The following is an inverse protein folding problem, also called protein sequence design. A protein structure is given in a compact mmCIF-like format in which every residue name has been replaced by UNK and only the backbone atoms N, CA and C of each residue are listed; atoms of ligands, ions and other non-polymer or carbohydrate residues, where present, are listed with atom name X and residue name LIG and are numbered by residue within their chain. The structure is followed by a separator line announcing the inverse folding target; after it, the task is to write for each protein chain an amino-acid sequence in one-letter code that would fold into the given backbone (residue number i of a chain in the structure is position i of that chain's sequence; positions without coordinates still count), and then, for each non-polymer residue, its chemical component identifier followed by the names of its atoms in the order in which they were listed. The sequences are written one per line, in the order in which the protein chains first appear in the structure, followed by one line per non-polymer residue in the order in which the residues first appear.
data_IF_867226342941
#
_entry.id   IF_867226342941
#
_cell.length_a   1.000
_cell.length_b   1.000
_cell.length_c   1.000
_cell.angle_alpha   90.00
_cell.angle_beta   90.00
_cell.angle_gamma   90.00
#
_symmetry.space_group_name_H-M   'P 1'
#
loop_
_entity.id
_entity.type
_entity.pdbx_description
1 polymer ?
#
# COMPACT_ATOMS: atom_id res chain seq x y z
N UNK A 1 -13.26 50.42 8.85
CA UNK A 1 -12.61 50.65 7.93
C UNK A 1 -11.78 49.60 8.27
N UNK A 2 -10.29 50.20 8.53
CA UNK A 2 -9.36 49.63 8.77
C UNK A 2 -9.15 48.39 9.48
N UNK A 3 -10.35 48.14 10.76
CA UNK A 3 -10.24 46.90 11.88
C UNK A 3 -10.68 45.93 11.00
N UNK A 4 -11.25 46.09 10.27
CA UNK A 4 -12.04 45.01 9.36
C UNK A 4 -11.33 44.41 7.84
N UNK A 5 -10.48 45.38 7.74
CA UNK A 5 -9.19 45.36 7.02
C UNK A 5 -8.45 44.02 7.62
N UNK A 6 -8.33 44.37 8.57
CA UNK A 6 -7.21 43.79 9.36
C UNK A 6 -7.11 42.71 9.84
N UNK A 7 -8.93 42.43 10.15
CA UNK A 7 -9.32 41.32 10.51
C UNK A 7 -9.21 40.19 9.36
N UNK A 8 -10.00 40.54 8.33
CA UNK A 8 -9.54 40.28 6.56
C UNK A 8 -8.41 39.40 6.44
N UNK A 9 -7.32 40.41 6.80
CA UNK A 9 -5.90 40.01 6.53
C UNK A 9 -5.65 38.83 7.31
N UNK A 10 -5.97 38.95 8.83
CA UNK A 10 -5.40 37.93 9.85
C UNK A 10 -6.47 36.56 9.23
N UNK A 11 -7.39 36.34 8.91
CA UNK A 11 -8.15 35.18 8.61
C UNK A 11 -7.83 34.78 7.58
N UNK A 12 -7.33 35.56 6.26
CA UNK A 12 -7.39 35.00 5.05
C UNK A 12 -5.50 34.18 5.31
N UNK A 13 -5.05 35.00 5.70
CA UNK A 13 -3.65 34.13 6.55
C UNK A 13 -3.63 32.93 7.42
N UNK A 14 -4.79 33.19 8.32
CA UNK A 14 -4.72 31.86 9.40
C UNK A 14 -5.60 30.87 7.98
N UNK A 15 -6.52 30.93 7.07
CA UNK A 15 -7.10 30.07 6.51
C UNK A 15 -5.74 29.52 5.49
N UNK A 16 -4.85 30.49 5.27
CA UNK A 16 -3.55 29.57 4.25
C UNK A 16 -2.76 28.99 4.92
N UNK A 17 -2.67 29.29 6.08
CA UNK A 17 -1.77 28.72 7.00
C UNK A 17 -2.54 27.45 7.66
N UNK A 18 -4.02 27.28 7.42
CA UNK A 18 -4.29 26.06 7.59
C UNK A 18 -4.52 24.98 6.86
N UNK A 19 -4.39 25.39 5.42
CA UNK A 19 -4.80 25.05 4.39
C UNK A 19 -3.32 24.42 4.22
N UNK A 20 -1.85 25.44 4.14
CA UNK A 20 -0.87 24.48 4.03
C UNK A 20 -0.61 23.70 5.06
N UNK A 21 -0.82 23.77 6.10
CA UNK A 21 -0.69 22.80 7.60
C UNK A 21 -1.91 21.34 6.75
N UNK A 22 -2.40 21.33 6.14
CA UNK A 22 -2.67 20.41 5.68
C UNK A 22 -2.20 19.32 5.26
N UNK A 23 -1.38 18.58 5.47
CA UNK A 23 -0.46 17.46 4.48
C UNK A 23 -1.70 16.77 4.34
N UNK A 24 -1.73 16.53 3.20
CA UNK A 24 -2.43 15.09 2.52
C UNK A 24 -2.45 13.51 3.50
N UNK A 25 -3.04 12.81 3.81
CA UNK A 25 -3.09 11.72 4.78
C UNK A 25 -2.24 10.75 3.80
N UNK A 26 -1.17 9.92 4.50
CA UNK A 26 -0.77 8.90 4.06
C UNK A 26 -1.42 8.10 2.95
N UNK A 27 -2.40 7.55 3.41
CA UNK A 27 -3.46 7.14 2.03
C UNK A 27 -3.92 7.94 0.94
N UNK A 28 -3.81 9.17 0.73
CA UNK A 28 -4.08 10.30 -0.10
C UNK A 28 -3.12 10.21 -1.04
N UNK A 29 -1.61 10.57 -0.33
CA UNK A 29 -0.73 10.68 -1.30
C UNK A 29 -0.26 9.19 -1.77
N UNK A 30 -0.44 8.35 -1.15
CA UNK A 30 -0.48 6.99 -1.90
C UNK A 30 -1.35 6.67 -3.31
N UNK A 31 -2.14 7.54 -3.39
CA UNK A 31 -3.62 7.31 -3.76
C UNK A 31 -2.97 8.22 -5.22
N UNK A 32 -2.74 9.19 -5.11
CA UNK A 32 -1.98 10.32 -6.00
C UNK A 32 -0.93 9.58 -6.72
N UNK A 33 0.06 8.96 -6.05
CA UNK A 33 1.36 8.03 -7.05
C UNK A 33 0.84 6.99 -7.70
N UNK A 34 -0.17 6.37 -6.95
CA UNK A 34 -0.73 4.66 -7.70
C UNK A 34 -1.45 5.29 -9.00
N UNK A 35 -2.42 6.27 -8.62
CA UNK A 35 -2.85 6.83 -9.90
C UNK A 35 -2.52 7.12 -11.43
N UNK A 36 -1.43 7.53 -11.11
CA UNK A 36 -0.15 7.44 -12.48
C UNK A 36 0.35 6.23 -12.90
N UNK A 37 -0.28 4.74 -12.31
CA UNK A 37 0.17 3.86 -12.55
C UNK A 37 -0.54 2.35 -12.73
N UNK A 38 -2.02 3.07 -12.30
CA UNK A 38 -3.07 1.76 -12.13
C UNK A 38 -4.03 2.18 -12.97
N UNK A 39 -4.54 0.84 -13.80
CA UNK A 39 -6.06 1.08 -14.56
C UNK A 39 -6.75 0.91 -14.03
N UNK A 40 -7.08 -0.36 -12.29
CA UNK A 40 -8.13 -0.15 -11.97
C UNK A 40 -7.75 -0.57 -10.36
N UNK A 41 -8.03 -0.49 -9.47
CA UNK A 41 -8.09 -0.91 -7.96
C UNK A 41 -8.97 -1.29 -6.97
N UNK A 42 -8.62 -2.47 -5.79
CA UNK A 42 -9.80 -2.91 -5.39
C UNK A 42 -8.92 -3.33 -4.26
N UNK A 43 -9.90 -2.55 -2.77
CA UNK A 43 -8.94 -3.00 -1.28
C UNK A 43 -9.94 -3.83 -0.86
N UNK A 44 -9.10 -4.03 0.41
CA UNK A 44 -9.80 -4.77 1.62
C UNK A 44 -10.45 -6.27 0.97
N UNK A 45 -10.10 -6.81 0.45
CA UNK A 45 -10.60 -8.21 -0.40
C UNK A 45 -9.81 -9.48 0.16
N UNK A 46 -10.77 -10.30 0.03
CA UNK A 46 -10.58 -12.06 0.71
C UNK A 46 -10.12 -12.43 -0.33
N UNK A 47 -9.05 -13.78 -0.61
CA UNK A 47 -8.81 -14.67 -1.40
C UNK A 47 -8.73 -15.96 -0.99
N UNK A 48 -8.45 -16.80 -1.53
CA UNK A 48 -8.12 -18.33 -0.62
C UNK A 48 -6.59 -18.57 -0.84
N UNK A 49 -5.95 -18.78 0.36
CA UNK A 49 -4.60 -19.08 -0.22
C UNK A 49 -3.84 -20.22 -0.38
N UNK A 50 -4.71 -20.79 -0.55
CA UNK A 50 -4.38 -21.91 -1.83
C UNK A 50 -4.21 -23.14 -0.68
N UNK A 51 -4.16 -23.50 -0.02
CA UNK A 51 -4.03 -24.47 1.09
C UNK A 51 -5.30 -24.72 2.36
N UNK A 52 -6.85 -23.97 2.23
CA UNK A 52 -7.66 -24.38 2.57
C UNK A 52 -7.97 -22.82 3.38
N UNK A 53 -7.41 -22.06 3.77
CA UNK A 53 -7.32 -20.69 4.43
C UNK A 53 -8.23 -19.68 3.40
N UNK A 54 -7.88 -18.42 4.50
CA UNK A 54 -8.22 -17.08 3.70
C UNK A 54 -7.53 -16.25 3.60
N UNK A 55 -6.57 -15.29 3.31
CA UNK A 55 -6.00 -14.47 3.25
C UNK A 55 -6.45 -12.60 2.81
N UNK A 56 -6.48 -11.78 3.59
CA UNK A 56 -6.80 -10.15 3.00
C UNK A 56 -5.50 -9.82 1.95
N UNK A 57 -5.84 -9.11 1.46
CA UNK A 57 -5.23 -8.08 0.49
C UNK A 57 -5.59 -6.45 0.30
N UNK A 58 -4.55 -5.95 1.56
CA UNK A 58 -5.14 -4.46 1.41
C UNK A 58 -5.56 -3.86 -0.01
N UNK A 59 -4.20 -3.95 -0.74
CA UNK A 59 -4.45 -2.95 -2.58
C UNK A 59 -4.48 -3.95 -3.56
N UNK A 60 -5.11 -4.74 -3.98
CA UNK A 60 -5.03 -5.01 -5.50
C UNK A 60 -5.33 -4.39 -6.24
N UNK A 61 -3.87 -3.68 -7.26
CA UNK A 61 -3.53 -2.89 -8.25
C UNK A 61 -3.26 -3.57 -9.65
N UNK A 62 -4.54 -3.24 -10.88
CA UNK A 62 -4.11 -3.83 -11.92
C UNK A 62 -3.38 -2.37 -12.64
N UNK A 63 -2.26 -3.07 -13.27
CA UNK A 63 -1.31 -2.29 -14.25
C UNK A 63 -1.26 -2.57 -15.91
N UNK A 64 -0.68 -2.64 -16.69
CA UNK A 64 -0.49 -3.15 -17.89
C UNK A 64 0.46 -3.80 -17.73
N UNK A 65 1.63 -3.83 -16.63
CA UNK A 65 2.56 -5.15 -16.55
C UNK A 65 1.97 -6.03 -15.68
N UNK A 66 1.28 -5.68 -14.97
CA UNK A 66 0.61 -6.81 -14.27
C UNK A 66 -0.29 -6.45 -13.16
N UNK A 67 -0.32 -7.62 -12.07
CA UNK A 67 -1.25 -6.78 -10.59
C UNK A 67 0.03 -6.75 -9.99
N UNK A 68 -0.25 -6.00 -9.29
CA UNK A 68 0.53 -5.23 -7.66
C UNK A 68 -0.34 -5.12 -6.40
N UNK A 69 0.38 -6.22 -5.40
CA UNK A 69 -0.59 -5.49 -4.20
C UNK A 69 0.67 -4.92 -3.18
N UNK A 70 -0.03 -3.70 -2.88
CA UNK A 70 0.20 -2.89 -2.05
C UNK A 70 -0.68 -3.22 -0.48
N UNK A 71 1.06 -3.31 0.31
CA UNK A 71 0.60 -3.21 1.89
C UNK A 71 1.06 -1.94 2.47
N UNK A 72 0.44 -1.32 3.65
CA UNK A 72 0.96 -0.31 4.39
C UNK A 72 1.40 -0.60 5.36
N UNK A 73 2.12 0.25 6.39
CA UNK A 73 3.08 -0.41 7.67
C UNK A 73 3.22 1.14 8.36
N UNK A 74 2.40 1.82 9.31
CA UNK A 74 2.07 2.95 9.46
C UNK A 74 3.32 3.01 11.10
N UNK A 75 4.86 2.70 10.31
CA UNK A 75 5.58 2.54 11.59
C UNK A 75 6.50 3.94 11.46
N UNK A 76 7.46 4.13 12.99
CA UNK A 76 8.15 5.76 12.24
C UNK A 76 9.58 5.20 12.96
N UNK A 77 10.53 6.14 12.75
CA UNK A 77 11.87 5.85 13.30
C UNK A 77 12.50 5.38 12.31
N UNK A 78 13.98 5.16 12.69
CA UNK A 78 14.54 4.20 12.17
C UNK A 78 14.35 3.21 12.16
N UNK A 79 14.15 2.12 10.79
CA UNK A 79 14.06 0.88 10.62
C UNK A 79 15.47 0.03 9.82
N UNK A 80 15.61 -1.17 10.40
CA UNK A 80 16.86 -2.48 10.34
C UNK A 80 15.83 -3.16 10.33
N UNK A 81 16.00 -4.11 8.91
CA UNK A 81 15.48 -5.43 8.58
C UNK A 81 16.37 -5.42 7.17
N UNK A 82 16.03 -6.74 6.66
CA UNK A 82 16.39 -7.63 5.64
C UNK A 82 15.29 -8.38 5.34
N UNK A 83 15.80 -9.17 3.93
CA UNK A 83 14.29 -10.04 2.96
C UNK A 83 14.94 -11.46 4.34
N UNK A 84 15.70 -11.78 4.44
CA UNK A 84 15.92 -13.34 5.50
C UNK A 84 15.51 -13.09 6.88
N UNK A 85 15.66 -11.97 7.63
CA UNK A 85 15.26 -11.60 8.72
C UNK A 85 14.28 -11.96 9.00
N UNK A 86 13.86 -12.35 10.52
CA UNK A 86 12.60 -12.71 10.68
C UNK A 86 11.88 -11.70 11.34
N UNK A 87 11.88 -11.22 12.50
CA UNK A 87 12.22 -9.72 12.77
C UNK A 87 12.54 -8.67 12.68
N UNK A 88 12.01 -7.39 12.09
CA UNK A 88 12.95 -6.37 11.90
C UNK A 88 12.87 -5.66 13.06
N UNK A 89 13.92 -4.00 13.30
CA UNK A 89 13.77 -3.75 14.39
C UNK A 89 12.84 -2.01 13.64
N UNK A 90 12.53 -1.53 14.70
CA UNK A 90 12.65 -0.40 14.60
C UNK A 90 12.66 0.46 16.16
N UNK A 91 13.66 1.63 15.59
CA UNK A 91 14.39 2.46 16.77
C UNK A 91 13.51 4.05 16.88
N UNK A 92 13.24 4.16 17.87
CA UNK A 92 12.41 5.54 17.64
C UNK A 92 12.21 5.34 19.47
N UNK A 93 12.78 7.28 19.34
CA UNK A 93 13.19 7.70 20.90
C UNK A 93 14.09 7.50 21.63
N UNK A 94 14.80 6.88 20.44
CA UNK A 94 16.01 5.94 21.63
C UNK A 94 15.94 4.66 22.34
N UNK A 95 14.64 4.11 22.04
CA UNK A 95 14.18 2.69 22.05
C UNK A 95 13.51 1.60 21.16
N UNK A 96 14.08 0.33 21.31
CA UNK A 96 14.20 -0.48 20.23
C UNK A 96 13.10 -1.47 20.36
N UNK A 97 12.50 -1.86 19.18
CA UNK A 97 11.32 -2.51 19.04
C UNK A 97 11.16 -3.67 17.93
N UNK A 98 10.70 -4.51 18.28
CA UNK A 98 10.14 -5.98 17.43
C UNK A 98 9.29 -6.09 16.58
N UNK A 99 9.34 -6.20 14.97
CA UNK A 99 8.24 -6.71 14.80
C UNK A 99 7.98 -7.82 13.55
N UNK A 100 7.51 -8.26 13.01
CA UNK A 100 7.92 -9.71 12.16
C UNK A 100 7.83 -8.99 11.00
N UNK A 101 8.42 -9.17 10.09
CA UNK A 101 9.42 -9.32 8.68
C UNK A 101 8.04 -9.16 7.90
N UNK A 102 7.68 -7.40 7.43
CA UNK A 102 6.48 -7.66 6.43
C UNK A 102 6.53 -8.08 4.53
N UNK A 103 7.88 -8.68 4.80
CA UNK A 103 7.97 -9.47 3.42
C UNK A 103 7.48 -10.44 3.49
N UNK A 104 7.01 -11.08 4.62
CA UNK A 104 6.83 -12.61 5.26
C UNK A 104 5.07 -12.59 4.01
N UNK A 105 4.13 -11.92 4.85
CA UNK A 105 2.86 -11.50 4.90
C UNK A 105 2.82 -11.04 2.76
N UNK A 106 3.33 -10.25 2.87
CA UNK A 106 3.06 -9.78 0.98
C UNK A 106 3.69 -11.13 0.44
N UNK A 107 4.12 -11.79 0.54
CA UNK A 107 5.26 -13.08 -0.47
C UNK A 107 3.92 -13.78 -0.33
N UNK A 108 3.55 -14.21 0.93
CA UNK A 108 2.46 -15.19 0.74
C UNK A 108 1.02 -15.08 0.43
N UNK A 109 0.60 -13.58 0.34
CA UNK A 109 -0.48 -13.07 -0.46
C UNK A 109 -0.30 -13.03 -2.01
N UNK A 110 1.29 -12.60 -2.44
CA UNK A 110 1.73 -13.28 -3.98
C UNK A 110 1.17 -14.56 -4.34
N UNK A 111 2.11 -15.29 -3.50
CA UNK A 111 1.84 -17.00 -3.66
C UNK A 111 0.73 -17.55 -4.09
N UNK A 112 -0.56 -16.94 -2.72
CA UNK A 112 -2.01 -17.28 -3.48
C UNK A 112 -2.49 -16.24 -4.66
N UNK A 113 -2.04 -15.28 -4.80
CA UNK A 113 -2.76 -14.86 -5.89
C UNK A 113 -1.94 -15.50 -7.35
N UNK A 114 -0.88 -16.10 -7.23
CA UNK A 114 -0.44 -16.70 -8.13
C UNK A 114 -1.10 -18.14 -8.58
N UNK A 115 -1.63 -18.05 -7.14
CA UNK A 115 -2.90 -19.65 -7.84
C UNK A 115 -4.36 -19.01 -8.95
N UNK A 116 -4.43 -17.72 -8.55
CA UNK A 116 -5.49 -17.06 -9.29
C UNK A 116 -5.09 -16.60 -10.72
N UNK A 117 -3.71 -16.26 -10.93
CA UNK A 117 -3.17 -15.32 -11.84
C UNK A 117 -1.50 -15.75 -12.05
N UNK A 118 -1.74 -17.20 -12.40
CA UNK A 118 -0.17 -18.36 -12.82
C UNK A 118 0.59 -17.54 -14.17
N UNK A 119 -0.12 -16.76 -15.05
CA UNK A 119 0.74 -16.32 -16.14
C UNK A 119 1.08 -14.70 -16.13
N UNK A 120 0.68 -14.26 -15.20
CA UNK A 120 1.05 -12.44 -14.69
C UNK A 120 1.60 -12.60 -13.90
N UNK A 121 2.95 -11.59 -13.92
CA UNK A 121 3.24 -11.00 -13.00
C UNK A 121 2.80 -10.71 -11.84
N UNK A 122 3.31 -10.68 -10.56
CA UNK A 122 2.51 -10.04 -9.37
C UNK A 122 3.74 -9.54 -9.00
N UNK A 123 3.46 -7.99 -8.78
CA UNK A 123 4.44 -7.33 -7.98
C UNK A 123 4.25 -6.87 -6.17
N UNK A 124 4.81 -6.58 -5.52
CA UNK A 124 4.80 -6.19 -4.27
C UNK A 124 5.44 -5.44 -3.86
N UNK A 125 4.47 -3.98 -3.13
CA UNK A 125 5.38 -3.37 -2.47
C UNK A 125 4.90 -3.38 -0.83
N UNK A 126 6.02 -3.61 0.26
CA UNK A 126 5.53 -2.72 1.13
C UNK A 126 5.99 -1.27 1.39
N UNK A 127 4.64 -0.02 1.79
CA UNK A 127 4.96 1.01 1.93
C UNK A 127 4.77 1.35 3.43
N UNK A 128 6.17 1.53 4.05
CA UNK A 128 5.97 2.48 5.53
C UNK A 128 5.45 3.98 5.48
N UNK A 129 4.38 4.07 5.52
CA UNK A 129 3.86 5.42 5.24
C UNK A 129 3.51 6.30 6.73
N UNK A 130 4.50 6.59 7.39
CA UNK A 130 4.52 7.22 8.21
C UNK A 130 5.96 7.42 7.95
N UNK A 131 6.15 8.18 9.00
CA UNK A 131 7.94 9.09 9.67
C UNK A 131 9.02 7.72 9.77
N UNK A 132 9.26 6.75 8.95
CA UNK A 132 10.24 5.92 8.78
C UNK A 132 11.59 6.31 7.59
N UNK A 133 12.68 5.65 8.05
CA UNK A 133 14.09 5.82 7.57
C UNK A 133 14.69 4.57 7.93
N UNK A 134 15.74 4.46 6.90
CA UNK A 134 16.37 3.12 6.88
C UNK A 134 17.93 3.20 5.95
N UNK A 135 18.89 3.25 7.34
CA UNK A 135 19.64 3.97 7.51
C UNK A 135 20.78 3.27 6.61
N UNK A 136 20.45 1.90 6.68
CA UNK A 136 21.09 0.90 5.86
C UNK A 136 20.51 0.24 4.29
N UNK A 137 19.81 1.16 4.30
CA UNK A 137 19.21 0.60 2.83
C UNK A 137 17.34 -0.14 3.30
N UNK A 138 17.22 -0.59 2.76
CA UNK A 138 15.46 -1.23 2.37
C UNK A 138 15.25 -1.94 1.46
N UNK A 139 15.33 -3.29 2.04
CA UNK A 139 14.46 -4.73 0.74
C UNK A 139 13.91 -3.75 -0.74
N UNK A 140 14.11 -4.63 -1.96
CA UNK A 140 13.84 -3.82 -2.63
C UNK A 140 11.86 -4.20 -3.45
N UNK A 141 11.67 -4.87 -2.36
CA UNK A 141 10.15 -5.14 -2.40
C UNK A 141 9.61 -3.94 -1.64
N UNK A 142 10.79 -3.00 -0.53
CA UNK A 142 10.20 -1.98 0.21
C UNK A 142 10.37 -0.75 0.01
N UNK A 143 9.13 0.16 0.11
CA UNK A 143 9.08 1.91 -0.20
C UNK A 143 8.76 2.66 1.28
N UNK A 144 8.90 4.05 1.13
CA UNK A 144 8.64 4.89 2.25
C UNK A 144 8.04 5.53 1.07
N UNK A 145 6.84 6.22 1.56
CA UNK A 145 6.15 7.25 0.86
C UNK A 145 7.20 8.26 -0.12
N UNK A 146 8.11 8.71 0.25
CA UNK A 146 9.12 10.05 -0.57
C UNK A 146 9.66 8.91 -1.31
N UNK A 147 10.09 7.82 -1.63
CA UNK A 147 10.14 7.48 -2.41
C UNK A 147 9.24 6.31 -3.43
N UNK A 148 8.51 6.01 -3.16
CA UNK A 148 7.64 5.31 -3.78
C UNK A 148 7.26 5.36 -4.95
N UNK A 149 6.94 6.81 -5.68
CA UNK A 149 7.29 6.72 -7.35
C UNK A 149 8.01 6.62 -7.84
N UNK A 150 9.92 6.56 -7.48
CA UNK A 150 10.35 6.23 -7.71
C UNK A 150 10.77 4.55 -8.19
N UNK A 151 10.19 3.89 -7.01
CA UNK A 151 10.29 2.80 -6.59
C UNK A 151 9.40 1.88 -8.11
N UNK A 152 8.71 3.04 -7.90
CA UNK A 152 7.36 1.90 -8.84
C UNK A 152 8.22 2.12 -10.31
N UNK A 153 9.40 2.76 -10.83
CA UNK A 153 9.59 3.13 -12.00
C UNK A 153 10.62 1.86 -12.27
N UNK A 154 10.68 0.74 -12.06
CA UNK A 154 11.46 -0.74 -11.94
C UNK A 154 10.24 -1.79 -12.75
N UNK A 155 9.25 -1.28 -12.19
CA UNK A 155 8.07 -2.18 -12.58
C UNK A 155 7.03 -1.42 -13.76
N UNK A 156 7.71 -0.39 -14.26
CA UNK A 156 6.69 0.45 -15.03
C UNK A 156 7.72 0.04 -16.25
N UNK A 157 8.68 -0.45 -16.15
CA UNK A 157 10.02 -0.91 -17.53
C UNK A 157 9.97 -2.26 -18.00
N UNK A 158 9.07 -3.05 -16.51
CA UNK A 158 8.09 -4.15 -17.21
C UNK A 158 7.73 -4.61 -18.47
N UNK A 159 7.80 -5.78 -19.19
CA UNK A 159 6.69 -5.54 -20.85
C UNK A 159 5.39 -5.51 -20.36
N UNK A 160 4.62 -4.82 -21.43
CA UNK A 160 3.11 -4.38 -21.38
C UNK A 160 2.31 -5.92 -21.85
N UNK A 161 1.33 -6.23 -20.52
CA UNK A 161 0.69 -8.00 -20.79
C UNK A 161 -0.67 -7.46 -20.96
N UNK A 162 -1.07 -6.24 -20.97
CA UNK A 162 -2.55 -5.68 -20.81
C UNK A 162 -3.64 -7.15 -21.13
N UNK A 163 -3.82 -7.70 -21.79
CA UNK A 163 -4.86 -8.50 -22.15
C UNK A 163 -4.34 -9.62 -20.70
N UNK A 164 -3.34 -10.16 -21.10
CA UNK A 164 -3.10 -11.19 -19.53
C UNK A 164 -3.87 -10.78 -18.48
N UNK A 165 -3.13 -9.55 -17.74
CA UNK A 165 -3.61 -9.06 -16.70
C UNK A 165 -4.73 -8.69 -16.28
N UNK A 166 -5.44 -8.00 -17.80
CA UNK A 166 -7.17 -7.44 -17.54
C UNK A 166 -7.49 -9.25 -17.01
N UNK A 167 -7.66 -10.01 -17.93
CA UNK A 167 -8.50 -11.58 -17.79
C UNK A 167 -7.86 -11.57 -16.10
N UNK A 168 -6.70 -11.85 -15.81
CA UNK A 168 -6.41 -12.75 -14.70
C UNK A 168 -6.98 -11.22 -13.51
N UNK A 169 -7.38 -10.00 -13.49
CA UNK A 169 -7.78 -9.47 -12.75
C UNK A 169 -9.66 -9.64 -12.51
N UNK A 170 -10.15 -10.21 -13.96
CA UNK A 170 -11.20 -10.43 -13.75
C UNK A 170 -11.67 -11.60 -12.93
N UNK A 171 -10.61 -12.69 -13.06
CA UNK A 171 -10.38 -14.10 -12.61
C UNK A 171 -10.49 -13.34 -10.88
N UNK A 172 -9.22 -12.71 -10.89
CA UNK A 172 -9.54 -12.37 -9.12
C UNK A 172 -10.27 -11.75 -8.78
N UNK A 173 -11.55 -10.99 -9.14
CA UNK A 173 -12.70 -10.59 -9.01
C UNK A 173 -14.25 -11.33 -8.62
N UNK A 174 -13.83 -12.71 -9.55
CA UNK A 174 -15.24 -13.40 -9.38
C UNK A 174 -15.10 -14.17 -8.11
N UNK A 175 -13.49 -14.34 -7.45
CA UNK A 175 -13.28 -15.13 -6.69
C UNK A 175 -13.15 -14.41 -5.46
N UNK A 176 -12.52 -13.03 -5.51
CA UNK A 176 -11.97 -11.93 -4.44
C UNK A 176 -13.67 -12.37 -3.40
N UNK A 177 -14.07 -11.93 -2.15
CA UNK A 177 -14.78 -11.30 -1.56
C UNK A 177 -14.27 -9.86 -0.44
N UNK A 178 -15.49 -8.90 -0.73
CA UNK A 178 -14.89 -7.59 0.25
C UNK A 178 -15.36 -8.02 1.29
N UNK A 179 -14.76 -7.26 2.48
CA UNK A 179 -14.29 -7.30 3.84
C UNK A 179 -15.28 -6.75 4.52
N UNK A 180 -16.74 -6.48 3.76
CA UNK A 180 -18.23 -5.79 4.56
C UNK A 180 -19.06 -7.20 4.33
N UNK A 181 -18.72 -8.09 3.67
CA UNK A 181 -19.91 -8.85 2.90
C UNK A 181 -20.29 -10.33 4.01
N UNK A 182 -19.34 -10.84 4.84
CA UNK A 182 -19.12 -11.58 5.79
C UNK A 182 -19.92 -11.09 7.35
N UNK A 183 -19.77 -9.95 7.62
CA UNK A 183 -20.54 -9.99 8.62
C UNK A 183 -21.99 -9.73 8.60
N UNK A 184 -22.79 -9.87 7.78
CA UNK A 184 -24.18 -9.91 7.50
C UNK A 184 -24.99 -11.72 7.43
N UNK A 185 -24.16 -12.48 7.21
CA UNK A 185 -24.56 -13.96 7.06
C UNK A 185 -24.49 -15.03 7.88
N UNK A 186 -23.71 -14.34 8.81
CA UNK A 186 -23.85 -15.33 10.33
C UNK A 186 -24.85 -15.09 11.10
N UNK A 187 -25.89 -14.63 11.25
CA UNK A 187 -26.92 -14.32 12.09
C UNK A 187 -28.15 -14.56 12.02
N UNK A 188 -29.21 -15.53 11.00
CA UNK A 188 -29.82 -16.61 11.00
C UNK A 188 -29.82 -17.76 11.01
N UNK A 189 -29.40 -18.55 12.14
CA UNK A 189 -29.87 -20.06 12.08
C UNK A 189 -30.55 -19.92 13.65
#
# INVERSE_FOLDING_TARGET
MELVLVLFIFLSTLIALLWKRRKLSSAAQIELILTSFKRDEVKAIIIPDGIGGLLEIEHLVLMEQGLLIVETYPISGNLFGAEQIDDWTQIIDGRSYKFANPLRRIRTARQALKLLAPNVPIFCRVVFNADSHFPKGKPDEVSILATLAEDMQMIMESPLILDKAENAWQRCMRIARKNGQSLLRDGDS
#
